data_IF_055194901633
#
_entry.id   IF_055194901633
#
_cell.length_a   1.000
_cell.length_b   1.000
_cell.length_c   1.000
_cell.angle_alpha   90.00
_cell.angle_beta   90.00
_cell.angle_gamma   90.00
#
_symmetry.space_group_name_H-M   'P 1'
#
loop_
_entity.id
_entity.type
_entity.pdbx_description
1 polymer ?
#
# COMPACT_ATOMS: atom_id res chain seq x y z
N UNK A 1 12.94 25.83 21.80
CA UNK A 1 12.71 25.08 21.42
C UNK A 1 11.30 25.35 20.79
N UNK A 2 11.05 25.55 20.07
CA UNK A 2 9.79 25.98 19.10
C UNK A 2 8.99 24.36 19.01
N UNK A 3 7.80 24.42 19.73
CA UNK A 3 7.38 23.21 19.58
C UNK A 3 5.69 23.61 19.43
N UNK A 4 5.39 22.92 18.07
CA UNK A 4 4.12 22.97 17.29
C UNK A 4 3.30 21.62 16.98
N UNK A 5 1.91 21.29 16.82
CA UNK A 5 1.45 20.49 16.83
C UNK A 5 0.43 19.93 15.88
N UNK A 6 1.04 19.39 14.94
CA UNK A 6 0.02 18.97 13.78
C UNK A 6 -1.36 17.91 14.04
N UNK A 7 -2.34 18.73 13.87
CA UNK A 7 -3.48 17.39 14.37
C UNK A 7 -3.26 16.48 12.71
N UNK A 8 -3.57 14.78 12.86
CA UNK A 8 -3.71 14.43 11.70
C UNK A 8 -4.88 13.40 11.54
N UNK A 9 -5.68 13.92 9.85
CA UNK A 9 -6.64 13.41 9.96
C UNK A 9 -6.88 11.95 10.23
N UNK A 10 -8.53 11.45 10.58
CA UNK A 10 -8.55 10.21 11.05
C UNK A 10 -8.37 9.06 10.04
N UNK A 11 -8.85 9.32 8.88
CA UNK A 11 -8.81 8.73 7.71
C UNK A 11 -8.12 8.25 6.26
N UNK A 12 -6.64 8.36 6.93
CA UNK A 12 -5.57 8.50 6.27
C UNK A 12 -5.66 7.02 5.84
N UNK A 13 -5.80 6.48 4.41
CA UNK A 13 -5.26 5.39 3.78
C UNK A 13 -4.16 4.94 3.62
N UNK A 14 -3.58 5.76 2.83
CA UNK A 14 -1.73 5.23 2.35
C UNK A 14 -1.20 5.94 4.18
N UNK A 15 -0.97 4.78 5.48
CA UNK A 15 0.15 4.78 6.44
C UNK A 15 1.70 4.24 6.37
N UNK A 16 1.81 4.06 4.97
CA UNK A 16 2.97 2.91 4.53
C UNK A 16 4.35 4.54 4.56
N UNK A 17 3.92 5.64 3.21
CA UNK A 17 4.93 6.51 3.46
C UNK A 17 4.81 7.71 4.32
N UNK A 18 5.94 8.39 4.70
CA UNK A 18 6.09 8.99 5.59
C UNK A 18 5.55 10.43 5.13
N UNK A 19 4.89 11.30 6.29
CA UNK A 19 4.58 12.41 5.91
C UNK A 19 5.74 13.08 5.86
N UNK A 20 5.93 13.77 4.79
CA UNK A 20 7.19 14.83 4.65
C UNK A 20 6.66 16.59 5.32
N UNK A 21 7.69 16.95 6.19
CA UNK A 21 7.38 18.29 6.21
C UNK A 21 9.01 19.03 5.80
N UNK A 22 8.36 19.79 5.59
CA UNK A 22 9.49 21.24 4.59
C UNK A 22 9.22 22.40 5.19
N UNK A 23 10.10 23.29 5.63
CA UNK A 23 9.64 24.89 5.87
C UNK A 23 11.00 25.33 4.82
N UNK A 24 10.38 26.43 4.52
CA UNK A 24 11.03 27.15 3.71
C UNK A 24 11.44 28.27 4.42
N UNK A 25 11.75 29.17 4.85
CA UNK A 25 12.32 30.58 5.04
C UNK A 25 12.83 31.43 3.76
N UNK A 26 12.21 32.56 4.11
CA UNK A 26 12.48 33.84 3.34
C UNK A 26 12.77 35.10 3.87
N UNK A 27 13.55 36.30 3.41
CA UNK A 27 13.95 37.40 3.91
C UNK A 27 12.97 38.14 3.31
N UNK A 28 12.19 39.01 4.56
CA UNK A 28 11.30 39.74 4.22
C UNK A 28 12.25 40.85 3.78
N UNK A 29 11.56 41.65 2.46
CA UNK A 29 12.12 42.52 2.14
C UNK A 29 11.68 44.09 2.78
N UNK A 30 12.77 44.99 3.02
CA UNK A 30 12.58 46.12 3.84
C UNK A 30 11.77 47.02 3.28
N UNK A 31 10.48 47.67 3.97
CA UNK A 31 9.50 48.56 3.27
C UNK A 31 10.23 49.96 3.43
N UNK A 32 10.74 50.09 2.05
CA UNK A 32 11.43 51.44 1.73
C UNK A 32 10.58 52.34 1.53
N UNK A 33 10.45 53.92 2.54
CA UNK A 33 10.09 55.29 2.81
C UNK A 33 10.21 56.10 1.30
N UNK A 34 9.22 57.00 0.40
CA UNK A 34 9.84 57.65 -0.76
C UNK A 34 10.86 58.54 -0.67
N UNK A 35 11.43 59.09 0.83
CA UNK A 35 11.98 59.72 1.08
C UNK A 35 13.44 59.50 1.73
N UNK A 36 14.04 57.93 1.49
CA UNK A 36 15.20 57.25 1.75
C UNK A 36 16.36 57.09 0.79
N UNK A 37 17.24 57.28 0.80
CA UNK A 37 18.68 57.23 -0.05
C UNK A 37 18.52 55.76 -0.48
N UNK A 38 18.10 55.69 -1.61
CA UNK A 38 18.51 53.50 -2.07
C UNK A 38 20.19 52.94 -1.75
N UNK A 39 21.15 53.98 -1.60
CA UNK A 39 22.34 53.99 -1.45
C UNK A 39 22.65 53.33 0.07
N UNK A 40 22.01 54.13 0.85
CA UNK A 40 22.42 53.91 2.12
C UNK A 40 21.48 52.69 3.34
N UNK A 41 20.70 52.01 2.40
CA UNK A 41 20.08 50.60 2.86
C UNK A 41 20.62 49.29 2.02
N UNK A 42 21.53 48.74 2.09
CA UNK A 42 21.58 47.62 1.26
C UNK A 42 20.80 46.39 2.51
N UNK A 43 19.58 45.57 1.45
CA UNK A 43 19.25 44.62 2.23
C UNK A 43 19.87 43.82 2.22
N UNK A 44 19.48 42.75 3.80
CA UNK A 44 20.09 41.57 3.29
C UNK A 44 19.59 40.59 2.60
N UNK A 45 20.87 39.59 2.14
CA UNK A 45 20.32 38.78 1.20
C UNK A 45 20.46 37.16 1.83
N UNK A 46 19.75 36.36 1.46
CA UNK A 46 20.05 35.16 1.59
C UNK A 46 21.42 34.18 0.69
N UNK A 47 21.95 33.44 1.86
CA UNK A 47 23.18 32.90 1.37
C UNK A 47 22.99 31.94 1.00
N UNK A 48 23.54 32.00 -0.47
CA UNK A 48 23.56 31.07 -1.37
C UNK A 48 23.90 29.70 -1.36
N UNK A 49 25.15 29.59 -0.21
CA UNK A 49 25.72 28.05 0.05
C UNK A 49 24.65 26.97 0.50
N UNK A 50 23.33 27.79 1.28
CA UNK A 50 22.69 26.74 2.09
C UNK A 50 21.41 26.69 1.75
N UNK A 51 20.71 25.69 1.57
CA UNK A 51 19.44 25.67 1.75
C UNK A 51 18.54 26.85 2.34
N UNK A 52 17.57 27.16 1.57
CA UNK A 52 16.84 27.80 2.73
C UNK A 52 15.52 26.30 2.71
N UNK A 53 15.43 26.07 2.51
CA UNK A 53 14.58 24.79 2.47
C UNK A 53 14.97 23.59 3.85
N UNK A 54 14.29 23.35 4.89
CA UNK A 54 14.85 22.61 5.89
C UNK A 54 13.82 20.67 5.53
N UNK A 55 14.01 19.99 5.36
CA UNK A 55 13.28 18.65 5.23
C UNK A 55 13.06 17.55 6.23
N UNK A 56 12.37 17.49 7.09
CA UNK A 56 11.91 16.26 7.70
C UNK A 56 11.22 15.36 7.59
N UNK A 57 11.27 14.59 8.06
CA UNK A 57 9.97 12.92 8.15
C UNK A 57 9.50 12.68 9.54
N UNK A 58 7.98 11.80 9.40
CA UNK A 58 7.30 11.71 10.23
C UNK A 58 6.97 10.31 9.71
N UNK A 59 6.80 9.09 10.04
CA UNK A 59 6.62 7.58 10.14
C UNK A 59 4.80 7.72 10.53
N UNK A 60 4.29 7.17 10.21
CA UNK A 60 3.10 6.57 10.88
C UNK A 60 3.61 5.15 11.91
N UNK A 61 3.18 4.73 13.17
CA UNK A 61 3.84 3.49 13.56
C UNK A 61 3.23 2.20 13.09
N UNK A 62 3.86 1.85 12.15
CA UNK A 62 3.99 0.44 11.79
C UNK A 62 4.17 -0.94 12.42
N UNK A 63 2.48 -0.85 12.94
CA UNK A 63 2.42 -2.15 13.73
C UNK A 63 2.32 -3.28 12.49
N UNK A 64 2.61 -4.38 13.98
CA UNK A 64 2.76 -5.47 12.67
C UNK A 64 4.21 -5.81 11.80
N UNK A 65 5.32 -4.51 12.00
CA UNK A 65 6.52 -4.92 11.44
C UNK A 65 7.71 -4.74 12.51
N UNK A 66 8.30 -5.59 12.08
CA UNK A 66 9.90 -5.98 13.26
C UNK A 66 10.62 -4.72 13.59
N UNK A 67 11.31 -4.83 14.71
CA UNK A 67 12.24 -3.58 15.36
C UNK A 67 12.55 -2.61 14.19
N UNK A 68 13.40 -2.86 13.54
CA UNK A 68 13.70 -2.51 11.92
C UNK A 68 12.52 -1.49 11.53
N UNK A 69 11.65 -1.77 11.82
CA UNK A 69 10.09 -0.65 11.13
C UNK A 69 10.10 -1.28 9.71
N UNK A 70 10.84 -2.16 9.22
CA UNK A 70 10.62 -2.60 7.58
C UNK A 70 9.79 -3.81 7.52
N UNK A 71 8.90 -3.98 6.98
CA UNK A 71 7.90 -4.68 6.86
C UNK A 71 8.14 -5.69 6.15
N UNK A 72 8.32 -6.97 6.35
CA UNK A 72 8.39 -8.03 5.34
C UNK A 72 7.63 -9.15 5.10
N UNK A 73 6.43 -8.97 4.59
CA UNK A 73 5.80 -9.79 3.75
C UNK A 73 6.18 -11.30 3.01
N UNK A 74 5.70 -12.41 3.19
CA UNK A 74 5.76 -13.27 2.32
C UNK A 74 4.47 -13.43 2.06
N UNK A 75 3.87 -12.97 1.01
CA UNK A 75 2.64 -12.78 0.69
C UNK A 75 2.80 -14.34 -0.57
N UNK A 76 1.70 -15.39 -0.39
CA UNK A 76 1.93 -16.26 -1.19
C UNK A 76 0.45 -16.31 -1.57
N UNK A 77 0.49 -17.49 -3.20
CA UNK A 77 -1.07 -17.45 -3.68
C UNK A 77 -1.09 -18.94 -4.59
N UNK A 78 -2.18 -19.29 -3.75
CA UNK A 78 -2.09 -20.74 -4.82
C UNK A 78 -3.87 -20.39 -5.30
N UNK A 79 -4.10 -21.61 -6.52
CA UNK A 79 -5.27 -21.30 -7.32
C UNK A 79 -5.58 -22.04 -7.75
N UNK A 80 -7.46 -22.85 -7.78
CA UNK A 80 -7.68 -23.61 -8.35
C UNK A 80 -8.88 -23.37 -9.31
N UNK A 81 -9.02 -23.46 -10.66
CA UNK A 81 -10.27 -23.64 -11.48
C UNK A 81 -10.97 -24.66 -10.77
N UNK A 82 -12.74 -24.66 -10.89
CA UNK A 82 -13.66 -24.85 -10.57
C UNK A 82 -14.80 -24.51 -11.18
N UNK A 83 -16.08 -25.27 -10.54
CA UNK A 83 -17.30 -24.80 -10.71
C UNK A 83 -17.92 -25.00 -9.78
N UNK A 84 -19.53 -24.09 -10.14
CA UNK A 84 -20.43 -24.09 -8.83
C UNK A 84 -21.24 -24.46 -9.18
N UNK A 85 -22.43 -24.71 -9.11
CA UNK A 85 -23.87 -24.98 -9.28
C UNK A 85 -24.87 -23.53 -8.85
N UNK A 86 -25.55 -22.85 -9.78
CA UNK A 86 -26.67 -22.32 -9.44
C UNK A 86 -27.45 -22.76 -7.86
N UNK A 87 -27.45 -23.85 -7.81
CA UNK A 87 -28.69 -24.47 -6.60
C UNK A 87 -27.21 -24.66 -5.30
N UNK A 88 -26.21 -24.17 -5.48
CA UNK A 88 -25.84 -24.63 -4.07
C UNK A 88 -24.23 -23.86 -4.15
N UNK A 89 -23.38 -23.75 -2.92
CA UNK A 89 -22.62 -22.83 -2.45
C UNK A 89 -21.15 -24.44 -2.79
N UNK A 90 -21.02 -25.33 -3.51
CA UNK A 90 -20.21 -26.34 -3.14
C UNK A 90 -19.47 -26.03 -4.59
N UNK A 91 -18.04 -26.27 -4.13
CA UNK A 91 -16.63 -25.87 -5.18
C UNK A 91 -16.81 -27.28 -5.45
N UNK A 92 -16.56 -27.11 -6.76
CA UNK A 92 -16.17 -28.52 -8.09
C UNK A 92 -14.44 -28.61 -8.02
N UNK A 93 -13.50 -28.62 -7.99
CA UNK A 93 -12.69 -28.37 -8.96
C UNK A 93 -12.67 -28.98 -10.09
N UNK A 94 -12.14 -28.49 -11.26
CA UNK A 94 -12.28 -28.95 -12.88
C UNK A 94 -11.30 -30.05 -13.08
N UNK A 95 -11.70 -31.10 -13.80
CA UNK A 95 -10.96 -31.84 -14.46
C UNK A 95 -9.96 -31.70 -14.77
N UNK A 96 -8.54 -32.27 -14.45
CA UNK A 96 -7.29 -31.70 -15.53
C UNK A 96 -7.10 -33.38 -16.51
N UNK A 97 -6.10 -32.58 -17.69
CA UNK A 97 -5.89 -33.71 -18.68
C UNK A 97 -4.92 -34.38 -18.58
N UNK A 98 -4.57 -34.91 -19.33
CA UNK A 98 -3.05 -36.02 -19.17
C UNK A 98 -1.43 -34.76 -19.20
N UNK A 99 -1.56 -33.41 -19.24
CA UNK A 99 -0.98 -32.30 -19.17
C UNK A 99 -1.31 -31.72 -17.76
N UNK A 100 -1.94 -32.25 -16.60
CA UNK A 100 -2.42 -31.53 -15.38
C UNK A 100 -3.17 -30.48 -15.92
N UNK A 101 -3.40 -29.65 -16.97
CA UNK A 101 -4.05 -28.52 -17.13
C UNK A 101 -5.95 -28.60 -17.12
N UNK A 102 -6.43 -27.85 -16.21
CA UNK A 102 -7.75 -27.37 -15.88
C UNK A 102 -8.90 -27.66 -17.05
N UNK A 103 -9.41 -28.56 -17.69
CA UNK A 103 -10.32 -28.48 -18.81
C UNK A 103 -11.76 -28.05 -18.41
N UNK A 104 -12.64 -27.10 -19.18
CA UNK A 104 -13.94 -27.58 -19.05
C UNK A 104 -14.70 -27.32 -20.21
N UNK A 105 -15.87 -27.67 -20.34
CA UNK A 105 -17.02 -27.85 -21.57
C UNK A 105 -17.66 -26.49 -21.28
N UNK A 106 -17.73 -25.78 -22.91
CA UNK A 106 -18.25 -24.38 -22.64
C UNK A 106 -19.88 -25.08 -23.00
N UNK A 107 -20.38 -26.09 -23.14
CA UNK A 107 -21.77 -26.52 -23.55
C UNK A 107 -22.13 -26.85 -22.59
N UNK A 108 -21.52 -27.30 -21.35
CA UNK A 108 -22.75 -27.66 -19.98
C UNK A 108 -22.15 -26.57 -18.93
N UNK A 109 -21.57 -25.56 -19.12
CA UNK A 109 -20.95 -24.75 -17.92
C UNK A 109 -20.83 -23.39 -18.67
N UNK A 110 -21.77 -22.29 -17.96
CA UNK A 110 -21.51 -20.70 -18.88
C UNK A 110 -20.62 -20.08 -17.96
N UNK A 111 -20.18 -20.61 -16.81
CA UNK A 111 -18.92 -19.85 -16.26
C UNK A 111 -18.28 -20.96 -15.65
N UNK A 112 -17.09 -20.40 -15.21
CA UNK A 112 -16.35 -20.90 -14.16
C UNK A 112 -15.62 -20.23 -12.98
N UNK A 113 -15.21 -20.89 -12.01
CA UNK A 113 -14.84 -20.27 -10.74
C UNK A 113 -13.58 -20.19 -10.55
N UNK A 114 -12.73 -18.96 -9.83
CA UNK A 114 -11.30 -19.17 -9.43
C UNK A 114 -11.53 -19.43 -7.82
N UNK A 115 -11.41 -20.68 -7.34
CA UNK A 115 -10.61 -20.72 -6.17
C UNK A 115 -9.42 -19.82 -6.05
N UNK A 116 -9.04 -18.38 -5.04
CA UNK A 116 -7.79 -18.04 -4.83
C UNK A 116 -7.48 -17.95 -3.10
N UNK A 117 -6.62 -18.85 -2.99
CA UNK A 117 -6.00 -18.79 -1.37
C UNK A 117 -4.51 -17.92 -1.23
N UNK A 118 -4.75 -16.91 -0.42
CA UNK A 118 -3.86 -16.13 -0.41
C UNK A 118 -3.26 -15.82 1.13
N UNK A 119 -1.75 -16.29 1.50
CA UNK A 119 -1.60 -16.50 2.57
C UNK A 119 0.03 -15.79 2.86
N UNK A 120 0.22 -15.40 4.29
CA UNK A 120 1.25 -14.14 4.37
C UNK A 120 1.68 -14.77 5.96
N UNK A 121 2.51 -16.27 5.86
CA UNK A 121 2.81 -17.16 6.41
C UNK A 121 4.44 -16.69 6.25
N UNK A 122 5.19 -17.18 7.96
CA UNK A 122 6.71 -16.85 7.78
C UNK A 122 7.18 -18.23 7.00
N UNK A 123 8.12 -18.10 6.24
CA UNK A 123 8.53 -19.16 5.98
C UNK A 123 9.25 -20.42 7.09
N UNK A 124 9.65 -19.56 7.81
CA UNK A 124 10.17 -20.73 9.30
C UNK A 124 9.29 -19.86 10.31
N UNK A 125 8.52 -21.11 11.03
CA UNK A 125 7.64 -20.05 11.95
C UNK A 125 8.40 -19.81 13.58
N UNK A 126 9.84 -20.50 13.59
CA UNK A 126 10.91 -20.20 14.51
C UNK A 126 11.54 -18.19 14.32
N UNK A 127 10.97 -17.86 12.97
CA UNK A 127 11.78 -16.70 12.69
C UNK A 127 10.96 -15.84 12.01
N UNK A 128 9.56 -15.66 12.74
CA UNK A 128 8.58 -14.84 12.13
C UNK A 128 9.33 -13.53 11.27
N UNK A 129 10.04 -12.96 11.79
CA UNK A 129 10.43 -11.36 11.62
C UNK A 129 11.46 -11.46 10.55
N UNK A 130 11.33 -12.57 9.99
CA UNK A 130 12.64 -12.88 8.52
C UNK A 130 11.72 -12.54 7.24
N UNK A 131 10.23 -12.48 7.21
CA UNK A 131 9.82 -12.86 6.17
C UNK A 131 7.77 -13.12 6.25
N UNK A 132 7.64 -12.74 7.33
CA UNK A 132 5.80 -13.11 8.16
C UNK A 132 5.30 -11.93 8.73
N UNK A 133 5.71 -10.46 8.81
CA UNK A 133 5.44 -9.16 8.53
C UNK A 133 4.10 -9.17 8.29
N UNK A 134 3.42 -8.36 8.65
CA UNK A 134 2.11 -6.98 8.38
C UNK A 134 2.62 -6.76 6.51
N UNK A 135 1.19 -7.46 5.86
CA UNK A 135 1.32 -7.29 4.46
C UNK A 135 0.58 -5.52 4.12
N UNK A 136 0.66 -4.84 4.48
CA UNK A 136 0.08 -3.03 4.10
C UNK A 136 -0.05 -3.05 2.57
N UNK A 137 -1.77 -2.79 2.55
CA UNK A 137 -2.03 -1.90 1.26
C UNK A 137 -2.05 -3.27 0.50
N UNK A 138 -2.20 -4.67 1.07
CA UNK A 138 -2.41 -5.87 0.13
C UNK A 138 -3.18 -5.92 -0.96
N UNK A 139 -3.14 -6.50 -1.90
CA UNK A 139 -4.29 -6.15 -3.28
C UNK A 139 -4.13 -7.29 -3.89
N UNK A 140 -5.03 -8.23 -4.60
CA UNK A 140 -5.27 -9.24 -4.87
C UNK A 140 -5.62 -8.42 -6.83
N UNK A 141 -4.54 -8.96 -7.72
CA UNK A 141 -4.18 -8.25 -9.09
C UNK A 141 -4.69 -9.65 -10.38
N UNK A 142 -5.87 -9.57 -10.60
CA UNK A 142 -6.31 -10.75 -11.57
C UNK A 142 -6.50 -10.14 -12.90
N UNK A 143 -5.70 -10.83 -13.79
CA UNK A 143 -5.49 -9.94 -15.50
C UNK A 143 -7.22 -11.57 -16.24
N UNK A 144 -7.64 -11.27 -16.84
CA UNK A 144 -8.04 -12.15 -17.60
C UNK A 144 -8.12 -11.54 -19.12
N UNK A 145 -7.98 -12.89 -19.89
CA UNK A 145 -7.97 -12.42 -21.57
C UNK A 145 -9.49 -12.40 -22.12
N UNK A 146 -9.04 -11.32 -22.90
CA UNK A 146 -10.72 -10.98 -23.33
C UNK A 146 -12.23 -11.76 -23.95
N UNK A 147 -11.28 -13.28 -24.25
CA UNK A 147 -12.77 -14.34 -23.83
C UNK A 147 -13.49 -14.23 -22.58
N UNK A 148 -13.00 -13.58 -21.63
CA UNK A 148 -13.49 -13.99 -19.85
C UNK A 148 -13.70 -12.67 -19.70
N UNK A 149 -15.24 -12.41 -18.88
CA UNK A 149 -15.87 -11.56 -18.17
C UNK A 149 -15.64 -12.21 -16.73
N UNK A 150 -15.30 -10.71 -15.69
CA UNK A 150 -15.43 -10.80 -14.76
C UNK A 150 -16.83 -10.86 -14.09
N UNK A 151 -17.77 -12.19 -13.09
CA UNK A 151 -19.25 -12.03 -12.82
C UNK A 151 -19.38 -11.42 -11.72
N UNK A 152 -18.21 -11.57 -10.77
CA UNK A 152 -18.52 -11.31 -9.39
C UNK A 152 -17.56 -12.18 -8.55
N UNK A 153 -17.35 -11.54 -6.95
CA UNK A 153 -16.51 -12.76 -5.94
C UNK A 153 -17.42 -13.10 -5.04
N UNK A 154 -17.09 -14.17 -4.27
CA UNK A 154 -17.56 -14.60 -3.25
C UNK A 154 -16.56 -15.04 -2.13
N UNK A 155 -16.35 -14.76 -1.12
CA UNK A 155 -15.65 -14.89 -0.29
C UNK A 155 -15.97 -14.73 1.47
N UNK A 156 -15.47 -15.26 2.56
CA UNK A 156 -15.33 -14.29 3.67
C UNK A 156 -14.00 -13.83 3.71
N UNK A 157 -14.13 -12.36 3.98
CA UNK A 157 -12.61 -11.40 4.21
C UNK A 157 -12.84 -12.28 5.66
N UNK A 158 -11.52 -12.80 6.07
CA UNK A 158 -11.20 -13.22 7.24
C UNK A 158 -10.20 -12.70 7.67
N UNK A 159 -10.41 -11.28 8.61
CA UNK A 159 -9.59 -10.59 9.06
C UNK A 159 -9.07 -10.83 10.15
N UNK A 160 -7.61 -11.49 9.94
CA UNK A 160 -7.02 -11.68 11.67
C UNK A 160 -6.53 -10.71 12.26
N UNK A 161 -7.26 -10.36 12.97
CA UNK A 161 -7.18 -8.92 14.31
C UNK A 161 -6.26 -9.65 15.10
N UNK A 162 -5.04 -9.62 14.67
CA UNK A 162 -3.99 -9.67 16.14
C UNK A 162 -4.08 -8.87 16.75
N UNK A 163 -4.58 -9.04 17.98
CA UNK A 163 -4.74 -8.26 19.33
C UNK A 163 -3.56 -7.64 19.82
#
# INVERSE_FOLDING_TARGET
MVESLFPVQENIRDKLRPIALAITHTIRPPMLSSDTNPEEQLPPVLGVATSNTLHSEVNFLRKGCGDDNICQSNLKLTYQFGTRPITSDLFTPLPKDDEEVSVFSLSDQRSVVLEVTVTNMPSEPLYPEKDGDDAHAAQLLVTLPDTLSYSGFRGQQVRHIVL
#
